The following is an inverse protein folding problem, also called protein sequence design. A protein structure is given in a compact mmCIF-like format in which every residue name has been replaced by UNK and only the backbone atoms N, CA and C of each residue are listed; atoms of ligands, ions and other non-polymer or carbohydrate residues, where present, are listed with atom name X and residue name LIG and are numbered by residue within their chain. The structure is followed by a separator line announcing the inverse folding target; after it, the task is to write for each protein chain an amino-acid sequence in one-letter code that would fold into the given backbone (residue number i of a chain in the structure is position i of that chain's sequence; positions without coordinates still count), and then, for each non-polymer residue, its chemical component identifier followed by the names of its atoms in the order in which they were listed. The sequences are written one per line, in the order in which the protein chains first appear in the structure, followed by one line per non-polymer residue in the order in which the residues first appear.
data_IF_001833312278
#
_entry.id   IF_001833312278
#
_cell.length_a   1.000
_cell.length_b   1.000
_cell.length_c   1.000
_cell.angle_alpha   90.00
_cell.angle_beta   90.00
_cell.angle_gamma   90.00
#
_symmetry.space_group_name_H-M   'P 1'
#
loop_
_entity.id
_entity.type
_entity.pdbx_description
1 polymer ?
#
# COMPACT_ATOMS: atom_id res chain seq x y z
N UNK A 1 18.43 5.90 22.92
CA UNK A 1 18.18 5.47 21.85
C UNK A 1 17.06 6.19 21.03
N UNK A 2 17.58 6.14 19.44
CA UNK A 2 17.55 6.81 18.64
C UNK A 2 16.07 6.71 17.90
N UNK A 3 15.21 7.95 17.60
CA UNK A 3 13.88 8.02 17.23
C UNK A 3 13.96 7.39 15.95
N UNK A 4 13.21 6.50 15.10
CA UNK A 4 13.51 5.44 13.87
C UNK A 4 12.68 6.71 13.41
N UNK A 5 12.85 7.80 11.92
CA UNK A 5 11.87 8.97 11.17
C UNK A 5 11.93 8.21 10.06
N UNK A 6 10.53 8.24 9.11
CA UNK A 6 10.69 7.92 8.02
C UNK A 6 11.02 8.74 6.81
N UNK A 7 12.00 8.20 5.95
CA UNK A 7 12.10 9.79 4.79
C UNK A 7 11.44 9.36 3.51
N UNK A 8 10.15 10.15 3.10
CA UNK A 8 9.24 9.67 2.29
C UNK A 8 9.52 10.26 0.81
N UNK A 9 11.03 10.25 -0.02
CA UNK A 9 11.08 11.15 -1.13
C UNK A 9 10.12 9.78 -2.12
N UNK A 10 9.25 8.96 -2.27
CA UNK A 10 8.93 8.34 -3.41
C UNK A 10 7.65 7.49 -3.42
N UNK A 11 6.40 8.10 -2.46
CA UNK A 11 5.34 7.85 -2.64
C UNK A 11 4.40 9.09 -3.17
N UNK A 12 4.12 10.25 -2.50
CA UNK A 12 3.65 11.58 -2.10
C UNK A 12 4.05 12.61 -3.91
N UNK A 13 4.91 12.51 -3.47
CA UNK A 13 5.48 12.68 -5.45
C UNK A 13 5.44 12.00 -6.58
N UNK A 14 4.99 10.75 -6.45
CA UNK A 14 5.18 9.94 -7.54
C UNK A 14 3.73 9.17 -7.80
N UNK A 15 3.44 8.59 -6.49
CA UNK A 15 1.66 8.45 -7.05
C UNK A 15 1.04 9.54 -5.64
N UNK A 16 0.86 10.57 -6.53
CA UNK A 16 -0.74 11.44 -6.14
C UNK A 16 -1.62 10.49 -5.51
N UNK A 17 -1.66 10.01 -4.49
CA UNK A 17 -3.06 8.96 -4.03
C UNK A 17 -4.06 9.93 -4.56
N UNK A 18 -4.39 10.78 -3.91
CA UNK A 18 -5.61 11.39 -3.71
C UNK A 18 -5.92 11.93 -5.78
N UNK A 19 -4.71 11.97 -6.38
CA UNK A 19 -5.45 11.67 -8.34
C UNK A 19 -5.35 10.65 -8.21
N UNK A 20 -4.94 9.34 -7.95
CA UNK A 20 -4.71 7.91 -8.33
C UNK A 20 -6.67 7.68 -7.84
N UNK A 21 -6.40 7.61 -6.37
CA UNK A 21 -8.18 7.39 -6.15
C UNK A 21 -9.28 8.44 -7.11
N UNK A 22 -9.21 9.72 -7.09
CA UNK A 22 -9.90 10.58 -8.23
C UNK A 22 -9.92 10.23 -9.48
N UNK A 23 -8.99 9.39 -10.00
CA UNK A 23 -9.24 9.23 -11.48
C UNK A 23 -9.83 7.86 -11.70
N UNK A 24 -9.42 6.93 -10.63
CA UNK A 24 -10.74 5.85 -10.10
C UNK A 24 -12.58 6.49 -9.90
N UNK A 25 -12.15 7.25 -9.03
CA UNK A 25 -13.75 7.62 -8.82
C UNK A 25 -14.37 8.13 -10.47
N UNK A 26 -13.73 8.90 -11.04
CA UNK A 26 -14.08 9.17 -12.54
C UNK A 26 -14.19 8.93 -13.15
N UNK A 27 -13.27 7.80 -13.75
CA UNK A 27 -12.86 7.41 -15.04
C UNK A 27 -13.03 6.34 -15.51
N UNK A 28 -14.42 5.69 -16.35
CA UNK A 28 -14.39 4.57 -16.62
C UNK A 28 -13.91 4.10 -17.60
N UNK A 29 -12.47 3.15 -17.70
CA UNK A 29 -11.83 2.51 -18.76
C UNK A 29 -11.98 3.30 -20.11
N UNK A 30 -10.63 3.54 -20.72
CA UNK A 30 -10.44 4.25 -21.82
C UNK A 30 -8.88 3.34 -22.12
N UNK A 31 -9.13 1.92 -22.91
CA UNK A 31 -7.82 1.67 -23.05
C UNK A 31 -8.93 1.48 -24.75
N UNK A 32 -7.86 2.38 -25.52
CA UNK A 32 -7.75 1.83 -27.10
C UNK A 32 -7.12 0.84 -27.60
N UNK A 33 -7.79 0.26 -28.20
CA UNK A 33 -7.78 -0.53 -29.42
C UNK A 33 -8.12 -2.17 -29.21
N UNK A 34 -9.35 -2.28 -29.89
CA UNK A 34 -10.59 -3.61 -30.25
C UNK A 34 -10.56 -4.15 -29.20
N UNK A 35 -11.71 -5.12 -29.78
CA UNK A 35 -12.16 -6.13 -29.32
C UNK A 35 -12.88 -6.01 -27.46
N UNK A 36 -14.50 -5.88 -27.87
CA UNK A 36 -15.46 -6.36 -27.21
C UNK A 36 -14.96 -5.76 -25.60
N UNK A 37 -15.49 -4.33 -25.19
CA UNK A 37 -15.39 -3.89 -23.21
C UNK A 37 -16.61 -4.28 -22.87
N UNK A 38 -16.63 -5.80 -22.10
CA UNK A 38 -18.14 -5.58 -20.97
C UNK A 38 -17.96 -4.00 -20.06
N UNK A 39 -19.08 -3.07 -20.23
CA UNK A 39 -18.44 -2.05 -19.45
C UNK A 39 -18.83 -2.17 -18.14
N UNK A 40 -17.51 -1.56 -17.27
CA UNK A 40 -17.62 -1.77 -15.81
C UNK A 40 -18.33 -0.51 -15.65
N UNK A 41 -19.65 -0.79 -14.82
CA UNK A 41 -20.04 0.69 -14.56
C UNK A 41 -18.72 1.37 -13.82
N UNK A 42 -19.23 2.99 -13.84
CA UNK A 42 -18.23 3.23 -12.82
C UNK A 42 -18.97 3.32 -11.55
N UNK A 43 -17.78 2.74 -10.51
CA UNK A 43 -17.99 2.38 -9.53
C UNK A 43 -18.36 4.26 -8.70
N UNK A 44 -19.80 4.27 -8.20
CA UNK A 44 -20.02 5.58 -7.51
C UNK A 44 -19.92 5.07 -6.29
N UNK A 45 -18.81 5.95 -5.36
CA UNK A 45 -17.88 6.09 -4.54
C UNK A 45 -16.98 6.77 -4.39
N UNK A 46 -16.31 7.19 -3.22
CA UNK A 46 -15.15 7.52 -2.71
C UNK A 46 -14.15 6.13 -2.18
N UNK A 47 -13.06 6.21 -2.63
CA UNK A 47 -12.04 5.39 -2.73
C UNK A 47 -11.37 6.02 -1.27
N UNK A 48 -11.03 4.94 0.30
CA UNK A 48 -10.35 6.00 0.79
C UNK A 48 -8.80 4.96 1.21
N UNK A 49 -9.34 3.48 0.95
CA UNK A 49 -8.13 2.05 1.27
C UNK A 49 -7.68 1.73 -0.08
N UNK A 50 -6.52 2.37 -0.36
CA UNK A 50 -5.95 1.55 -1.63
C UNK A 50 -4.49 0.13 -1.09
N UNK A 51 -4.65 -0.52 -1.25
CA UNK A 51 -3.74 -2.19 -0.94
C UNK A 51 -3.17 -2.30 -2.58
N UNK A 52 -1.68 -2.67 -2.12
CA UNK A 52 -0.84 -2.68 -3.45
C UNK A 52 -0.16 -4.47 -2.54
N UNK A 53 -0.24 -5.27 -3.47
CA UNK A 53 0.38 -6.50 -3.30
C UNK A 53 1.31 -6.67 -4.59
N UNK A 54 2.49 -6.54 -4.16
CA UNK A 54 3.40 -6.28 -5.30
C UNK A 54 4.19 -8.30 -5.72
N UNK A 55 3.89 -8.81 -4.80
CA UNK A 55 4.33 -10.59 -4.65
C UNK A 55 3.06 -10.90 -3.91
N UNK A 56 2.87 -12.38 -4.48
CA UNK A 56 1.43 -13.20 -4.09
C UNK A 56 1.85 -14.28 -4.54
N UNK A 57 2.08 -15.43 -4.14
CA UNK A 57 1.84 -15.23 -2.46
C UNK A 57 3.57 -14.65 -1.35
N UNK A 58 3.21 -14.20 -0.60
CA UNK A 58 3.90 -13.12 -0.32
C UNK A 58 5.06 -14.43 1.26
N UNK A 59 5.96 -14.19 0.57
CA UNK A 59 6.74 -15.32 1.96
C UNK A 59 7.20 -14.28 2.96
N UNK A 60 6.63 -15.21 4.35
CA UNK A 60 6.74 -14.42 5.47
C UNK A 60 7.81 -14.01 5.96
N UNK A 61 8.93 -15.28 5.41
CA UNK A 61 10.43 -14.97 6.18
C UNK A 61 11.04 -13.83 5.18
N UNK A 62 10.77 -13.34 4.33
CA UNK A 62 10.87 -12.96 3.29
C UNK A 62 11.15 -11.29 3.62
N UNK A 63 9.34 -11.50 4.11
CA UNK A 63 8.84 -9.91 4.30
C UNK A 63 8.41 -10.20 5.66
N UNK A 64 9.26 -10.02 7.04
CA UNK A 64 9.54 -9.96 7.87
C UNK A 64 9.08 -9.07 9.01
N UNK A 65 9.11 -7.91 8.52
CA UNK A 65 8.93 -6.76 8.93
C UNK A 65 7.89 -5.74 8.65
N UNK A 66 6.70 -6.04 9.96
CA UNK A 66 5.14 -5.39 9.42
C UNK A 66 5.26 -4.31 10.74
N UNK A 67 4.62 -3.66 10.66
CA UNK A 67 4.49 -2.26 11.34
C UNK A 67 2.90 -1.38 10.24
N UNK A 68 2.81 -0.43 11.43
CA UNK A 68 1.09 0.54 10.50
C UNK A 68 2.57 1.72 11.13
N UNK A 69 2.25 2.58 10.10
CA UNK A 69 2.57 4.08 10.07
C UNK A 69 1.71 5.16 9.87
N UNK A 70 1.83 5.95 10.83
CA UNK A 70 0.63 7.55 11.41
C UNK A 70 1.64 8.21 10.20
N UNK A 71 0.47 9.26 9.68
CA UNK A 71 0.80 10.37 9.31
C UNK A 71 1.25 11.54 10.06
N UNK A 72 2.34 12.10 9.71
CA UNK A 72 2.71 13.81 10.51
C UNK A 72 1.77 14.06 9.91
N UNK A 73 1.57 14.37 8.53
CA UNK A 73 0.78 15.77 8.41
C UNK A 73 -0.49 15.63 7.47
N UNK A 74 -1.14 16.30 6.87
CA UNK A 74 -2.84 15.73 6.71
C UNK A 74 -3.11 15.32 5.28
N UNK A 75 -1.80 15.53 4.52
CA UNK A 75 -1.74 15.28 3.27
C UNK A 75 -1.32 13.82 2.47
N UNK A 76 -0.38 13.13 4.12
CA UNK A 76 -0.16 12.08 3.63
C UNK A 76 -0.95 10.87 4.31
N UNK A 77 -0.68 9.73 3.74
CA UNK A 77 -1.83 8.49 4.01
C UNK A 77 -1.39 7.74 5.22
N UNK A 78 -2.10 7.55 6.08
CA UNK A 78 -1.78 6.07 7.57
C UNK A 78 -1.38 5.33 6.50
N UNK A 79 -0.02 4.69 6.91
CA UNK A 79 0.50 2.93 6.14
C UNK A 79 0.16 2.04 6.99
N UNK A 80 0.13 1.02 6.28
CA UNK A 80 0.14 -0.28 7.08
C UNK A 80 0.85 -1.33 5.97
N UNK A 81 1.64 -2.14 6.40
CA UNK A 81 2.90 -3.00 5.97
C UNK A 81 3.39 -4.10 6.29
N UNK A 82 3.78 -4.86 5.00
CA UNK A 82 4.68 -6.47 5.36
C UNK A 82 5.80 -5.34 4.16
N UNK A 83 7.53 -6.18 4.68
CA UNK A 83 8.34 -5.53 4.02
C UNK A 83 9.48 -6.10 4.43
N UNK A 84 10.26 -6.39 3.55
CA UNK A 84 12.19 -6.83 3.75
C UNK A 84 12.44 -5.38 4.97
N UNK A 85 13.04 -6.35 6.21
CA UNK A 85 13.67 -5.81 7.43
C UNK A 85 14.85 -4.42 6.45
N UNK A 86 14.78 -3.24 6.73
CA UNK A 86 15.41 -2.44 6.46
C UNK A 86 16.92 -2.23 6.64
N UNK A 87 17.19 -2.97 8.00
CA UNK A 87 18.29 -3.35 8.72
C UNK A 87 19.56 -4.49 7.04
N UNK A 88 19.01 -4.81 6.98
CA UNK A 88 19.72 -5.78 5.65
C UNK A 88 19.72 -5.21 4.84
N UNK A 89 19.32 -3.91 4.51
CA UNK A 89 20.42 -3.03 3.50
C UNK A 89 20.25 -1.87 3.89
N UNK A 90 21.88 -1.36 3.86
CA UNK A 90 21.96 -0.35 4.66
C UNK A 90 22.67 0.76 3.40
N UNK A 91 21.78 1.91 3.03
CA UNK A 91 22.39 2.55 2.00
C UNK A 91 23.12 3.84 2.17
N UNK A 92 23.44 4.57 3.51
CA UNK A 92 24.33 5.07 3.63
C UNK A 92 24.24 5.76 5.36
N UNK A 93 24.64 6.27 6.29
CA UNK A 93 25.08 6.09 7.28
C UNK A 93 23.47 6.94 8.04
N UNK A 94 22.52 5.68 8.77
CA UNK A 94 21.73 5.96 9.41
C UNK A 94 20.52 5.51 8.54
N UNK A 95 20.79 5.15 7.33
CA UNK A 95 19.63 5.06 5.82
C UNK A 95 19.67 3.68 5.64
N UNK A 96 18.41 2.97 5.90
CA UNK A 96 18.15 1.72 5.13
C UNK A 96 17.04 1.79 4.37
N UNK A 97 17.44 0.76 3.48
CA UNK A 97 16.10 0.76 2.34
C UNK A 97 15.30 -0.56 2.05
N UNK A 98 14.25 -0.49 2.44
CA UNK A 98 13.62 -1.96 2.44
C UNK A 98 12.14 -1.88 1.15
N UNK A 99 11.88 -2.80 0.77
CA UNK A 99 11.39 -3.44 -0.01
C UNK A 99 9.72 -3.89 0.23
N UNK A 100 8.76 -3.10 -0.18
CA UNK A 100 7.29 -3.73 0.32
C UNK A 100 7.34 -5.17 -0.21
N UNK A 101 6.36 -5.84 0.29
CA UNK A 101 5.90 -7.13 -0.43
C UNK A 101 4.52 -7.04 -0.39
N UNK A 102 3.74 -5.85 0.31
CA UNK A 102 2.48 -5.43 0.28
C UNK A 102 2.10 -3.83 1.35
N UNK A 103 1.24 -3.25 1.03
CA UNK A 103 1.09 -2.09 1.69
C UNK A 103 -0.29 -1.28 1.06
N UNK A 104 -0.94 -1.02 2.61
CA UNK A 104 -2.38 -0.11 2.71
C UNK A 104 -1.53 1.07 2.43
N UNK A 105 -2.75 1.79 1.97
CA UNK A 105 -2.63 3.34 1.88
C UNK A 105 -3.82 3.62 1.99
N UNK A 106 -4.38 4.51 3.77
CA UNK A 106 -5.64 5.08 4.06
C UNK A 106 -5.17 6.59 3.91
N UNK A 107 -6.41 6.87 3.17
CA UNK A 107 -6.44 8.16 3.35
C UNK A 107 -7.77 8.90 2.75
N UNK A 108 -8.60 9.97 3.75
CA UNK A 108 -7.69 10.58 4.09
C UNK A 108 -7.00 10.47 5.22
N UNK A 109 -5.70 10.39 6.44
CA UNK A 109 -5.35 9.81 7.41
C UNK A 109 -6.18 9.90 8.29
N UNK A 110 -5.63 8.55 8.82
CA UNK A 110 -6.69 8.51 10.31
C UNK A 110 -5.79 7.51 11.32
N UNK A 111 -6.04 7.48 12.68
CA UNK A 111 -5.10 6.72 13.79
C UNK A 111 -5.66 5.50 13.81
N UNK A 112 -5.46 4.49 13.75
CA UNK A 112 -6.24 3.07 12.93
C UNK A 112 -5.52 2.13 14.33
N UNK A 113 -5.85 1.14 14.79
CA UNK A 113 -5.03 -0.04 15.69
C UNK A 113 -4.09 -0.78 14.55
N UNK A 114 -3.32 -0.91 15.29
CA UNK A 114 -2.10 -1.42 14.24
C UNK A 114 -3.08 -2.86 14.60
N UNK A 115 -2.85 -3.21 12.85
CA UNK A 115 -3.48 -4.52 12.39
C UNK A 115 -2.63 -5.51 12.58
N UNK A 116 -1.45 -5.44 12.63
CA UNK A 116 -0.51 -6.66 12.89
C UNK A 116 -0.37 -7.57 13.99
N UNK A 117 -1.05 -6.51 15.38
CA UNK A 117 -1.27 -7.55 16.57
C UNK A 117 -2.71 -7.11 17.03
N UNK A 118 -3.76 -6.87 16.06
CA UNK A 118 -4.91 -7.04 16.40
C UNK A 118 -5.20 -8.60 16.29
N UNK A 119 -6.01 -8.72 17.64
CA UNK A 119 -6.83 -10.39 17.57
C UNK A 119 -8.05 -10.08 16.67
N UNK A 120 -8.61 -9.59 16.64
CA UNK A 120 -9.68 -9.22 15.28
C UNK A 120 -9.29 -9.72 14.04
N UNK A 121 -7.86 -9.71 13.62
CA UNK A 121 -7.74 -10.34 12.28
C UNK A 121 -6.60 -12.08 12.20
N UNK A 122 -7.14 -12.08 13.42
CA UNK A 122 -6.64 -13.81 13.87
C UNK A 122 -6.65 -15.07 12.93
N UNK A 123 -8.30 -14.33 12.59
CA UNK A 123 -8.68 -15.43 10.78
C UNK A 123 -7.63 -15.64 9.61
N UNK A 124 -6.82 -14.69 9.67
CA UNK A 124 -6.32 -14.20 8.43
C UNK A 124 -5.34 -15.39 8.65
N UNK A 125 -4.84 -16.17 7.28
CA UNK A 125 -3.78 -16.85 7.47
C UNK A 125 -2.72 -16.38 6.76
N UNK A 126 -2.74 -15.34 6.37
CA UNK A 126 -1.09 -14.56 5.25
C UNK A 126 -1.45 -13.47 5.88
N UNK A 127 -0.05 -13.17 4.90
CA UNK A 127 0.24 -11.19 4.92
C UNK A 127 -0.40 -10.53 4.15
N UNK A 128 -1.11 -10.99 2.98
CA UNK A 128 -1.96 -10.24 2.44
C UNK A 128 -3.17 -10.29 3.07
N UNK A 129 -3.94 -11.59 3.46
CA UNK A 129 -5.51 -11.52 4.16
C UNK A 129 -5.28 -10.84 5.26
N UNK A 130 -4.75 -10.93 6.14
CA UNK A 130 -4.05 -9.38 6.93
C UNK A 130 -4.41 -8.30 6.87
N UNK A 131 -3.59 -7.82 5.72
CA UNK A 131 -3.55 -6.56 5.30
C UNK A 131 -4.74 -5.80 5.08
N UNK A 132 -5.33 -6.83 3.85
CA UNK A 132 -6.79 -6.43 3.31
C UNK A 132 -7.96 -6.54 4.65
N UNK A 133 -7.64 -7.14 5.43
CA UNK A 133 -9.04 -7.61 6.42
C UNK A 133 -8.43 -5.94 7.37
N UNK A 134 -7.10 -5.40 7.75
CA UNK A 134 -7.25 -4.28 8.09
C UNK A 134 -7.93 -2.85 7.46
N UNK A 135 -7.64 -3.20 5.89
CA UNK A 135 -8.08 -2.25 4.75
C UNK A 135 -9.45 -2.33 4.69
N UNK A 136 -10.35 -3.40 4.77
CA UNK A 136 -11.50 -3.61 4.73
C UNK A 136 -12.38 -2.73 6.30
N UNK A 137 -11.45 -3.26 7.53
CA UNK A 137 -11.95 -2.67 8.36
C UNK A 137 -12.09 -0.91 8.94
N UNK A 138 -10.81 -0.55 8.38
CA UNK A 138 -10.46 0.96 8.55
C UNK A 138 -11.09 1.95 7.36
N UNK A 139 -11.38 1.40 6.55
CA UNK A 139 -12.23 2.09 4.87
C UNK A 139 -13.80 2.23 5.57
N UNK A 140 -13.75 3.47 5.52
CA UNK A 140 -15.48 4.03 5.81
C UNK A 140 -15.98 4.35 4.22
N UNK A 141 -15.38 4.15 3.50
CA UNK A 141 -16.35 3.81 2.15
C UNK A 141 -16.63 2.25 2.06
N UNK A 142 -16.99 1.87 0.60
CA UNK A 142 -18.14 0.67 0.39
C UNK A 142 -17.52 -0.47 -0.18
N UNK A 143 -15.67 0.76 -1.05
CA UNK A 143 -14.91 0.11 -1.65
C UNK A 143 -13.50 0.02 -1.20
N UNK A 144 -12.91 -1.00 -1.48
CA UNK A 144 -11.50 -1.13 -1.41
C UNK A 144 -10.81 -1.21 -2.69
N UNK A 145 -9.74 -0.50 -2.98
CA UNK A 145 -9.02 -0.69 -4.41
C UNK A 145 -7.95 -1.49 -4.22
N UNK A 146 -7.32 -2.62 -4.57
CA UNK A 146 -6.64 -3.58 -4.31
C UNK A 146 -5.73 -3.61 -5.79
N UNK A 147 -4.32 -3.24 -5.72
CA UNK A 147 -3.59 -3.68 -6.67
C UNK A 147 -2.76 -4.85 -6.70
N UNK A 148 -3.23 -5.57 -7.50
CA UNK A 148 -2.16 -6.81 -7.46
C UNK A 148 -1.90 -7.51 -8.61
N UNK A 149 -0.16 -8.47 -8.29
CA UNK A 149 0.26 -9.26 -9.87
C UNK A 149 -0.60 -10.34 -10.52
N UNK A 150 -2.05 -10.81 -9.34
CA UNK A 150 -3.18 -12.12 -9.82
C UNK A 150 -4.17 -11.14 -9.31
N UNK A 151 -5.41 -12.52 -10.24
CA UNK A 151 -6.65 -12.10 -9.90
C UNK A 151 -7.03 -12.42 -8.67
N UNK A 152 -8.45 -11.14 -8.39
CA UNK A 152 -8.41 -11.15 -6.72
C UNK A 152 -9.10 -12.61 -6.35
N UNK A 153 -8.47 -13.32 -5.55
CA UNK A 153 -9.14 -14.63 -4.84
C UNK A 153 -9.87 -14.84 -4.13
N UNK A 154 -10.98 -15.89 -4.12
CA UNK A 154 -11.82 -16.06 -3.31
C UNK A 154 -12.48 -15.83 -2.20
N UNK A 155 -10.86 -15.80 -1.13
CA UNK A 155 -10.30 -15.77 -0.10
C UNK A 155 -10.75 -14.43 0.54
N UNK A 156 -10.17 -13.27 -0.76
CA UNK A 156 -10.06 -12.21 -0.36
C UNK A 156 -11.12 -11.37 -0.15
N UNK A 157 -12.65 -11.85 -0.98
CA UNK A 157 -13.82 -11.57 -1.20
C UNK A 157 -14.53 -11.48 -0.28
N UNK A 158 -14.28 -13.31 0.65
CA UNK A 158 -14.81 -13.54 1.33
C UNK A 158 -14.38 -12.44 2.76
N UNK A 159 -12.89 -12.28 2.79
CA UNK A 159 -12.54 -11.21 3.77
C UNK A 159 -13.59 -9.31 3.81
N UNK A 160 -13.66 -9.52 2.41
CA UNK A 160 -14.37 -7.67 2.10
C UNK A 160 -15.92 -7.98 2.72
N UNK A 161 -16.59 -9.13 2.52
CA UNK A 161 -17.77 -9.54 2.25
C UNK A 161 -18.05 -9.73 3.71
N UNK A 162 -16.78 -9.82 5.03
CA UNK A 162 -17.35 -9.98 6.23
C UNK A 162 -17.10 -8.46 6.56
N UNK A 163 -16.70 -7.68 6.37
CA UNK A 163 -16.13 -6.04 6.83
C UNK A 163 -17.53 -5.19 6.01
N UNK A 164 -18.63 -5.91 5.00
CA UNK A 164 -19.61 -5.30 4.29
C UNK A 164 -18.87 -4.43 2.94
N UNK A 165 -17.28 -5.01 2.93
CA UNK A 165 -16.92 -4.15 1.74
C UNK A 165 -16.42 -4.81 0.17
N UNK A 166 -16.88 -4.30 -0.40
CA UNK A 166 -16.43 -4.62 -1.92
C UNK A 166 -15.00 -4.16 -2.49
N UNK A 167 -14.52 -5.18 -3.46
CA UNK A 167 -13.11 -4.97 -3.56
C UNK A 167 -12.77 -4.50 -5.23
N UNK A 168 -12.43 -3.92 -5.58
CA UNK A 168 -12.12 -3.22 -6.63
C UNK A 168 -10.68 -3.58 -7.06
N UNK A 169 -10.74 -4.73 -8.46
CA UNK A 169 -9.47 -5.07 -8.85
C UNK A 169 -8.80 -4.50 -9.92
N UNK A 170 -7.55 -3.92 -9.38
CA UNK A 170 -6.54 -3.29 -10.21
C UNK A 170 -5.33 -4.12 -11.24
N UNK A 171 -5.38 -4.41 -11.75
CA UNK A 171 -3.97 -5.19 -12.24
C UNK A 171 -2.28 -4.51 -12.02
N UNK A 172 -2.00 -5.08 -11.06
CA UNK A 172 -0.35 -4.43 -11.10
C UNK A 172 0.24 -4.17 -12.24
N UNK A 173 0.13 -4.96 -13.71
CA UNK A 173 0.65 -4.56 -14.96
C UNK A 173 0.03 -3.54 -15.97
N UNK A 174 -1.01 -2.83 -15.13
CA UNK A 174 -1.08 -1.85 -15.32
C UNK A 174 -0.21 -0.30 -15.01
N UNK A 175 0.56 -0.79 -14.48
CA UNK A 175 1.98 0.21 -13.78
C UNK A 175 3.31 -0.36 -14.80
N UNK A 176 3.90 1.20 -15.49
CA UNK A 176 5.40 0.53 -15.98
C UNK A 176 5.56 -0.41 -14.35
N UNK A 177 7.06 -1.32 -14.91
CA UNK A 177 8.55 -1.84 -14.25
C UNK A 177 8.86 -0.94 -13.38
N UNK A 178 9.28 0.19 -13.86
CA UNK A 178 10.36 1.53 -13.30
C UNK A 178 9.41 2.04 -12.12
N UNK A 179 7.75 2.23 -12.17
CA UNK A 179 6.97 2.70 -11.60
C UNK A 179 6.58 1.25 -10.09
N UNK A 180 6.55 0.53 -10.65
CA UNK A 180 6.44 -0.58 -9.83
C UNK A 180 7.76 -0.51 -9.21
N UNK A 181 8.99 -0.39 -9.42
CA UNK A 181 10.08 -0.72 -8.56
C UNK A 181 10.35 0.74 -8.18
N UNK A 182 9.86 1.58 -8.21
CA UNK A 182 9.85 3.30 -7.49
C UNK A 182 8.82 3.08 -6.41
N UNK A 183 7.46 2.24 -6.32
CA UNK A 183 6.48 2.25 -5.57
C UNK A 183 7.29 0.82 -4.29
N UNK A 184 7.55 -0.02 -4.71
CA UNK A 184 7.88 -1.30 -3.76
C UNK A 184 9.25 -0.79 -2.99
N UNK A 185 10.00 0.65 -3.43
CA UNK A 185 11.19 0.59 -2.30
C UNK A 185 11.02 1.65 -1.64
N UNK A 186 11.69 1.89 -0.26
CA UNK A 186 11.34 2.84 0.66
C UNK A 186 12.33 2.84 1.43
N UNK A 187 12.69 4.10 2.28
CA UNK A 187 13.99 4.23 2.98
C UNK A 187 13.09 4.82 4.14
N UNK A 188 14.51 4.33 5.52
CA UNK A 188 14.01 4.27 7.01
C UNK A 188 15.48 4.89 7.60
N UNK A 189 15.09 6.43 8.28
CA UNK A 189 16.13 6.78 8.73
C UNK A 189 15.98 7.02 10.58
N UNK A 190 17.49 6.55 10.81
CA UNK A 190 17.55 6.86 12.39
C UNK A 190 17.41 8.58 12.94
N UNK A 191 16.73 8.85 12.95
CA UNK A 191 16.52 10.17 13.33
C UNK A 191 16.25 11.31 11.76
N UNK A 192 16.16 12.56 12.76
CA UNK A 192 15.59 13.97 11.68
C UNK A 192 17.04 14.61 11.45
N UNK A 193 17.98 14.72 11.85
CA UNK A 193 19.32 14.68 11.37
C UNK A 193 19.79 14.35 10.15
N UNK A 194 19.11 13.01 10.07
CA UNK A 194 19.66 12.11 8.65
C UNK A 194 18.86 12.88 7.53
N UNK A 195 17.49 13.51 7.85
CA UNK A 195 16.98 14.08 6.58
C UNK A 195 17.79 15.17 5.89
N UNK A 196 18.79 15.64 6.50
CA UNK A 196 18.90 16.84 5.75
C UNK A 196 20.24 16.15 5.10
N UNK A 197 20.73 15.47 4.77
CA UNK A 197 21.70 14.83 3.77
C UNK A 197 21.22 13.51 3.04
N UNK A 198 19.72 12.54 3.55
CA UNK A 198 19.69 11.30 2.54
C UNK A 198 19.70 11.32 1.39
N UNK A 199 19.16 12.72 0.99
CA UNK A 199 18.98 12.75 -0.56
C UNK A 199 20.77 12.74 -1.41
N UNK A 200 21.28 12.68 -0.65
CA UNK A 200 22.64 11.90 -1.39
C UNK A 200 23.46 10.74 -1.74
N UNK A 201 22.57 9.93 -0.65
CA UNK A 201 22.01 8.34 -1.23
C UNK A 201 21.32 7.70 -1.56
N UNK A 202 20.27 8.63 -1.65
CA UNK A 202 18.96 7.76 -2.11
C UNK A 202 18.67 8.54 -3.88
N UNK A 203 18.63 7.29 -5.22
CA UNK A 203 18.65 6.79 -6.10
C UNK A 203 17.39 7.11 -6.89
N UNK A 204 17.06 8.29 -7.76
CA UNK A 204 15.62 7.75 -8.36
C UNK A 204 15.18 6.72 -8.77
#
# INVERSE_FOLDING_TARGET
MGRIERFNNSLEDGIDLRATLRQWAVAPQRSVRDIHVKIIPPVRGTIEALVFFFEVPANPQTFSWRTTWYAEHQEESTLSFYATPFSASMVGPGIGEACYGGALFLYPPRLISDIWENPAFDFATSLEERLLAGACAHSQEPYVAVVSPVPLKSVWRKIAHRFGRKLIPIPLHRFSGQTIARLRRFHVLNGHDIRSYAAKFIRE
#
